data_IF_496745724607
#
_entry.id   IF_496745724607
#
_cell.length_a   1.000
_cell.length_b   1.000
_cell.length_c   1.000
_cell.angle_alpha   90.00
_cell.angle_beta   90.00
_cell.angle_gamma   90.00
#
_symmetry.space_group_name_H-M   'P 1'
#
loop_
_entity.id
_entity.type
_entity.pdbx_description
1 polymer ?
2 non-polymer ?
3 non-polymer ?
4 water ?
#
# COMPACT_ATOMS: atom_id res chain seq x y z
N UNK A 12 -10.22 -2.76 2.33
CA UNK A 12 -9.71 -1.39 2.36
C UNK A 12 -10.34 -0.54 1.25
N UNK A 13 -11.08 -1.18 0.35
CA UNK A 13 -11.62 -0.51 -0.84
C UNK A 13 -13.14 -0.53 -0.97
N UNK A 14 -13.73 0.67 -0.90
CA UNK A 14 -15.15 0.84 -1.10
C UNK A 14 -15.40 1.97 -2.08
N UNK A 15 -14.36 2.44 -2.76
CA UNK A 15 -14.57 3.45 -3.81
C UNK A 15 -14.91 2.83 -5.17
N UNK A 16 -14.72 1.52 -5.31
CA UNK A 16 -15.16 0.82 -6.50
C UNK A 16 -14.29 0.96 -7.75
N UNK A 17 -12.97 1.06 -7.57
CA UNK A 17 -12.06 1.11 -8.70
C UNK A 17 -10.64 0.68 -8.36
N UNK A 18 -9.88 0.29 -9.39
CA UNK A 18 -8.49 -0.13 -9.24
C UNK A 18 -7.53 0.75 -10.06
N UNK A 19 -6.26 0.75 -9.68
CA UNK A 19 -5.26 1.55 -10.35
C UNK A 19 -4.05 0.73 -10.73
N UNK A 20 -3.20 1.34 -11.54
CA UNK A 20 -1.97 0.73 -12.03
C UNK A 20 -1.01 1.87 -12.30
N UNK A 21 0.26 1.54 -12.52
CA UNK A 21 1.26 2.56 -12.80
C UNK A 21 2.09 2.87 -11.58
N UNK A 22 2.89 3.93 -11.63
CA UNK A 22 3.77 4.25 -10.53
C UNK A 22 5.25 4.13 -10.88
N UNK A 23 6.07 4.89 -10.15
CA UNK A 23 7.51 4.79 -10.26
C UNK A 23 7.91 3.37 -9.92
N UNK A 24 8.70 2.75 -10.79
CA UNK A 24 9.16 1.39 -10.60
C UNK A 24 8.13 0.36 -11.03
N UNK A 25 7.00 0.84 -11.54
CA UNK A 25 5.92 -0.04 -11.94
C UNK A 25 5.13 0.58 -13.11
N UNK A 26 5.87 1.08 -14.09
CA UNK A 26 5.30 1.87 -15.17
C UNK A 26 4.30 1.08 -15.99
N UNK A 27 3.20 1.74 -16.33
CA UNK A 27 2.17 1.11 -17.10
C UNK A 27 2.60 1.08 -18.57
N UNK A 28 3.34 2.10 -18.97
CA UNK A 28 3.94 2.19 -20.29
C UNK A 28 5.37 2.68 -20.08
N UNK A 29 6.29 2.26 -20.96
CA UNK A 29 7.71 2.57 -20.73
C UNK A 29 7.97 4.07 -20.62
N UNK A 30 8.60 4.46 -19.52
CA UNK A 30 8.92 5.86 -19.29
C UNK A 30 7.87 6.59 -18.48
N UNK A 31 6.65 6.05 -18.43
CA UNK A 31 5.49 6.70 -17.80
C UNK A 31 5.27 6.27 -16.34
N UNK A 32 5.49 7.19 -15.41
CA UNK A 32 5.34 6.90 -13.98
C UNK A 32 3.93 7.12 -13.41
N UNK A 33 3.03 7.63 -14.24
CA UNK A 33 1.70 8.06 -13.80
C UNK A 33 0.77 6.96 -13.34
N UNK A 34 -0.17 7.32 -12.46
CA UNK A 34 -1.17 6.38 -11.97
C UNK A 34 -2.37 6.43 -12.90
N UNK A 35 -2.88 5.26 -13.30
CA UNK A 35 -4.01 5.18 -14.22
C UNK A 35 -5.12 4.35 -13.60
N UNK A 36 -6.36 4.74 -13.87
CA UNK A 36 -7.50 3.90 -13.53
C UNK A 36 -7.65 2.78 -14.56
N UNK A 37 -7.66 1.53 -14.10
CA UNK A 37 -7.68 0.40 -15.02
C UNK A 37 -8.89 -0.52 -14.80
N UNK A 38 -9.71 -0.21 -13.81
CA UNK A 38 -10.81 -1.08 -13.49
C UNK A 38 -11.82 -0.26 -12.70
N UNK A 39 -13.10 -0.43 -13.01
CA UNK A 39 -14.18 0.23 -12.30
C UNK A 39 -15.29 -0.78 -12.09
N UNK A 40 -15.62 -1.04 -10.84
CA UNK A 40 -16.62 -2.05 -10.47
C UNK A 40 -18.03 -1.57 -10.72
N UNK A 41 -18.77 -2.35 -11.50
CA UNK A 41 -20.16 -2.04 -11.82
C UNK A 41 -20.95 -1.99 -10.53
N UNK A 42 -21.66 -0.89 -10.33
CA UNK A 42 -22.44 -0.72 -9.12
C UNK A 42 -21.73 -0.02 -7.99
N UNK A 43 -20.44 0.27 -8.16
CA UNK A 43 -19.70 0.94 -7.11
C UNK A 43 -19.82 2.45 -7.09
N UNK A 44 -19.18 3.08 -6.10
CA UNK A 44 -19.27 4.53 -5.93
C UNK A 44 -18.80 5.29 -7.16
N UNK A 45 -17.65 4.91 -7.69
CA UNK A 45 -17.12 5.53 -8.90
C UNK A 45 -18.09 5.36 -10.08
N UNK A 46 -18.66 4.16 -10.20
CA UNK A 46 -19.56 3.87 -11.30
C UNK A 46 -20.82 4.71 -11.20
N UNK A 47 -21.47 4.66 -10.04
CA UNK A 47 -22.73 5.38 -9.82
C UNK A 47 -22.58 6.90 -9.92
N UNK A 48 -21.41 7.42 -9.58
CA UNK A 48 -21.15 8.83 -9.80
C UNK A 48 -21.00 9.15 -11.28
N UNK A 49 -20.38 8.23 -12.03
CA UNK A 49 -20.36 8.32 -13.48
C UNK A 49 -19.27 9.14 -14.15
N UNK A 50 -18.49 9.91 -13.39
CA UNK A 50 -17.47 10.76 -14.02
C UNK A 50 -16.13 10.05 -14.27
N UNK A 51 -15.71 9.18 -13.36
CA UNK A 51 -14.41 8.52 -13.49
C UNK A 51 -14.47 7.53 -14.65
N UNK A 52 -13.39 7.44 -15.42
CA UNK A 52 -13.35 6.50 -16.54
C UNK A 52 -12.06 5.68 -16.59
N UNK A 53 -12.19 4.42 -16.96
CA UNK A 53 -11.05 3.57 -17.28
C UNK A 53 -10.11 4.24 -18.28
N UNK A 54 -8.82 4.30 -17.96
CA UNK A 54 -7.88 5.07 -18.77
C UNK A 54 -7.49 6.41 -18.19
N UNK A 55 -8.34 6.98 -17.31
CA UNK A 55 -8.09 8.28 -16.67
C UNK A 55 -6.81 8.24 -15.84
N UNK A 56 -6.05 9.33 -15.88
CA UNK A 56 -4.86 9.47 -15.04
C UNK A 56 -5.21 10.15 -13.71
N UNK A 57 -4.90 9.48 -12.61
CA UNK A 57 -5.17 9.97 -11.27
C UNK A 57 -4.03 10.85 -10.74
N UNK A 58 -4.30 12.14 -10.50
CA UNK A 58 -3.28 13.10 -10.07
C UNK A 58 -3.15 13.27 -8.54
N UNK A 59 -4.28 13.21 -7.83
CA UNK A 59 -4.26 13.29 -6.37
C UNK A 59 -5.38 12.50 -5.71
N UNK A 60 -5.16 12.17 -4.45
CA UNK A 60 -6.19 11.64 -3.57
C UNK A 60 -6.17 12.48 -2.28
N UNK A 61 -7.18 13.34 -2.11
CA UNK A 61 -7.22 14.29 -1.00
C UNK A 61 -5.97 15.18 -1.01
N UNK A 62 -5.14 15.03 0.02
CA UNK A 62 -3.93 15.84 0.18
C UNK A 62 -2.66 15.22 -0.40
N UNK A 63 -2.82 14.07 -1.05
CA UNK A 63 -1.69 13.26 -1.44
C UNK A 63 -1.50 13.32 -2.94
N UNK A 64 -0.46 14.02 -3.37
CA UNK A 64 -0.11 14.06 -4.79
C UNK A 64 0.39 12.69 -5.27
N UNK A 65 0.09 12.35 -6.51
CA UNK A 65 0.47 11.04 -7.02
C UNK A 65 1.26 11.21 -8.32
N UNK A 66 2.12 12.22 -8.37
CA UNK A 66 2.83 12.57 -9.60
C UNK A 66 3.94 11.57 -9.95
N UNK A 67 4.79 11.30 -8.97
CA UNK A 67 5.91 10.40 -9.15
C UNK A 67 6.08 9.56 -7.89
N UNK A 68 5.17 8.62 -7.67
CA UNK A 68 5.19 7.81 -6.46
C UNK A 68 5.14 6.34 -6.82
N UNK A 69 5.48 5.47 -5.88
CA UNK A 69 5.38 4.05 -6.13
C UNK A 69 3.93 3.63 -6.14
N UNK A 70 3.65 2.45 -6.68
CA UNK A 70 2.30 1.94 -6.63
C UNK A 70 1.86 1.76 -5.17
N UNK A 71 2.79 1.35 -4.32
CA UNK A 71 2.47 1.07 -2.93
C UNK A 71 1.98 2.35 -2.26
N UNK A 72 2.59 3.48 -2.59
CA UNK A 72 2.19 4.76 -1.99
C UNK A 72 0.78 5.15 -2.44
N UNK A 73 0.56 5.07 -3.75
CA UNK A 73 -0.73 5.41 -4.36
C UNK A 73 -1.84 4.57 -3.76
N UNK A 74 -1.61 3.27 -3.67
CA UNK A 74 -2.58 2.40 -2.99
C UNK A 74 -2.85 2.83 -1.54
N UNK A 75 -1.79 3.22 -0.85
CA UNK A 75 -1.85 3.54 0.55
C UNK A 75 -2.72 4.79 0.80
N UNK A 76 -2.54 5.83 -0.02
CA UNK A 76 -3.36 7.03 -0.01
C UNK A 76 -4.86 6.73 -0.19
N UNK A 77 -5.18 5.78 -1.07
CA UNK A 77 -6.56 5.36 -1.30
C UNK A 77 -7.01 4.47 -0.15
N UNK A 78 -6.06 3.92 0.60
CA UNK A 78 -6.44 3.05 1.71
C UNK A 78 -6.90 3.88 2.92
N UNK A 79 -6.23 5.02 3.10
CA UNK A 79 -6.40 5.88 4.26
C UNK A 79 -7.38 6.97 3.85
N UNK A 80 -8.56 6.55 3.41
CA UNK A 80 -9.61 7.50 3.07
C UNK A 80 -10.79 7.24 3.98
N UNK A 81 -11.55 8.30 4.24
CA UNK A 81 -12.76 8.15 5.04
C UNK A 81 -14.02 8.25 4.18
N UNK A 82 -15.11 8.68 4.82
CA UNK A 82 -16.45 8.71 4.22
C UNK A 82 -16.53 9.47 2.89
N UNK A 83 -15.83 10.59 2.79
CA UNK A 83 -15.89 11.48 1.63
C UNK A 83 -14.51 11.67 1.04
N UNK A 84 -14.37 11.42 -0.26
CA UNK A 84 -13.05 11.43 -0.89
C UNK A 84 -12.98 12.43 -2.03
N UNK A 85 -11.88 13.15 -2.10
CA UNK A 85 -11.63 14.05 -3.21
C UNK A 85 -10.54 13.49 -4.18
N UNK A 86 -10.91 13.36 -5.45
CA UNK A 86 -10.00 12.86 -6.47
C UNK A 86 -9.74 13.95 -7.48
N UNK A 87 -8.47 14.14 -7.83
CA UNK A 87 -8.13 15.02 -8.92
C UNK A 87 -7.66 14.12 -10.07
N UNK A 88 -8.10 14.44 -11.28
CA UNK A 88 -8.04 13.52 -12.40
C UNK A 88 -7.78 14.26 -13.71
N UNK A 89 -6.86 13.74 -14.52
CA UNK A 89 -6.54 14.36 -15.80
C UNK A 89 -7.25 13.63 -16.93
N UNK A 90 -8.16 14.35 -17.57
CA UNK A 90 -8.89 13.81 -18.71
C UNK A 90 -8.21 14.21 -20.02
N UNK A 91 -7.97 13.23 -20.89
CA UNK A 91 -7.62 13.54 -22.27
C UNK A 91 -8.81 14.19 -22.99
N UNK A 92 -8.62 14.55 -24.25
CA UNK A 92 -9.73 15.10 -25.02
C UNK A 92 -9.83 16.61 -24.98
N UNK A 93 -10.96 17.14 -25.45
CA UNK A 93 -11.07 18.57 -25.74
C UNK A 93 -11.60 19.44 -24.60
N UNK A 94 -11.76 18.87 -23.41
CA UNK A 94 -12.27 19.65 -22.29
C UNK A 94 -11.19 20.27 -21.42
N UNK A 95 -11.60 20.75 -20.26
CA UNK A 95 -10.66 21.20 -19.24
C UNK A 95 -9.78 20.02 -18.85
N UNK A 96 -8.51 20.29 -18.56
CA UNK A 96 -7.55 19.20 -18.36
C UNK A 96 -7.73 18.48 -17.03
N UNK A 97 -7.91 19.25 -15.96
CA UNK A 97 -8.12 18.69 -14.64
C UNK A 97 -9.60 18.63 -14.27
N UNK A 98 -10.05 17.45 -13.84
CA UNK A 98 -11.40 17.31 -13.34
C UNK A 98 -11.31 16.88 -11.88
N UNK A 99 -12.06 17.55 -11.01
CA UNK A 99 -12.20 17.05 -9.64
C UNK A 99 -13.47 16.25 -9.49
N UNK A 100 -13.36 15.16 -8.75
CA UNK A 100 -14.43 14.20 -8.60
C UNK A 100 -14.50 13.83 -7.12
N UNK A 101 -15.61 14.14 -6.48
CA UNK A 101 -15.77 13.82 -5.08
C UNK A 101 -16.70 12.62 -4.95
N UNK A 102 -16.39 11.71 -4.04
CA UNK A 102 -17.12 10.45 -3.94
C UNK A 102 -17.44 10.07 -2.50
N UNK A 103 -18.49 9.29 -2.33
CA UNK A 103 -18.88 8.74 -1.05
C UNK A 103 -18.59 7.25 -1.02
N UNK A 104 -17.91 6.79 0.03
CA UNK A 104 -17.54 5.38 0.14
C UNK A 104 -18.73 4.47 0.44
N UNK A 105 -18.79 3.32 -0.22
CA UNK A 105 -19.84 2.35 0.03
C UNK A 105 -19.44 1.22 0.96
N UNK B 13 14.87 1.80 7.65
CA UNK B 13 14.25 1.94 8.96
C UNK B 13 14.87 3.04 9.82
N UNK B 14 14.09 4.08 10.11
CA UNK B 14 12.76 4.26 9.54
C UNK B 14 11.64 3.88 10.49
N UNK B 15 11.42 2.58 10.63
CA UNK B 15 10.45 2.06 11.58
C UNK B 15 11.14 1.46 12.79
N UNK B 16 12.47 1.37 12.71
CA UNK B 16 13.27 0.89 13.82
C UNK B 16 13.14 -0.60 14.10
N UNK B 17 13.20 -1.41 13.05
CA UNK B 17 13.26 -2.85 13.24
C UNK B 17 13.94 -3.53 12.05
N UNK B 18 14.43 -4.75 12.27
CA UNK B 18 15.12 -5.52 11.24
C UNK B 18 14.42 -6.83 10.99
N UNK B 19 14.64 -7.41 9.82
CA UNK B 19 13.99 -8.66 9.48
C UNK B 19 14.95 -9.66 8.90
N UNK B 20 14.64 -10.93 9.11
CA UNK B 20 15.36 -12.01 8.48
C UNK B 20 14.37 -12.85 7.69
N UNK B 21 14.87 -13.88 7.01
CA UNK B 21 14.02 -14.78 6.26
C UNK B 21 13.90 -14.44 4.78
N UNK B 22 12.95 -15.07 4.12
CA UNK B 22 12.77 -14.89 2.70
C UNK B 22 13.09 -16.17 1.93
N UNK B 23 12.44 -16.32 0.77
CA UNK B 23 12.73 -17.39 -0.16
C UNK B 23 14.21 -17.34 -0.51
N UNK B 24 14.90 -18.48 -0.41
CA UNK B 24 16.32 -18.56 -0.73
C UNK B 24 17.18 -18.03 0.41
N UNK B 25 16.53 -17.80 1.55
CA UNK B 25 17.16 -17.16 2.70
C UNK B 25 16.39 -17.52 3.97
N UNK B 26 16.10 -18.81 4.11
CA UNK B 26 15.21 -19.32 5.14
C UNK B 26 15.74 -19.16 6.56
N UNK B 27 14.86 -18.70 7.44
CA UNK B 27 15.19 -18.43 8.83
C UNK B 27 15.03 -19.68 9.70
N UNK B 28 14.13 -20.58 9.29
CA UNK B 28 14.12 -21.95 9.80
C UNK B 28 14.17 -22.84 8.57
N UNK B 29 14.76 -24.04 8.69
CA UNK B 29 14.77 -24.95 7.54
C UNK B 29 13.36 -25.21 7.02
N UNK B 30 13.14 -24.94 5.73
CA UNK B 30 11.89 -25.25 5.05
C UNK B 30 10.84 -24.14 5.12
N UNK B 31 11.15 -23.04 5.79
CA UNK B 31 10.17 -21.96 5.99
C UNK B 31 10.65 -20.69 5.32
N UNK B 32 9.83 -20.15 4.42
CA UNK B 32 10.22 -18.96 3.65
C UNK B 32 9.87 -17.61 4.26
N UNK B 33 9.13 -17.66 5.38
CA UNK B 33 8.55 -16.47 6.03
C UNK B 33 9.55 -15.41 6.42
N UNK B 34 9.07 -14.17 6.42
CA UNK B 34 9.80 -13.03 6.97
C UNK B 34 9.60 -13.00 8.50
N UNK B 35 10.65 -12.66 9.23
CA UNK B 35 10.59 -12.61 10.68
C UNK B 35 11.26 -11.35 11.20
N UNK B 36 10.74 -10.81 12.29
CA UNK B 36 11.39 -9.69 12.95
C UNK B 36 12.48 -10.26 13.81
N UNK B 37 13.69 -9.73 13.67
CA UNK B 37 14.81 -10.25 14.43
C UNK B 37 15.49 -9.21 15.30
N UNK B 38 15.01 -7.97 15.24
CA UNK B 38 15.65 -6.88 15.99
C UNK B 38 14.75 -5.66 16.05
N UNK B 39 14.52 -5.15 17.26
CA UNK B 39 13.67 -3.97 17.45
C UNK B 39 14.42 -2.87 18.20
N UNK B 40 14.73 -1.79 17.49
CA UNK B 40 15.54 -0.69 18.00
C UNK B 40 14.90 -0.02 19.20
N UNK B 41 15.70 0.29 20.22
CA UNK B 41 15.14 0.95 21.40
C UNK B 41 14.75 2.42 21.17
N UNK B 42 13.52 2.75 21.56
CA UNK B 42 12.98 4.08 21.39
C UNK B 42 12.85 4.44 19.92
N UNK B 43 12.47 3.44 19.11
CA UNK B 43 12.16 3.64 17.71
C UNK B 43 10.66 3.48 17.55
N UNK B 44 10.16 3.72 16.34
CA UNK B 44 8.71 3.75 16.08
C UNK B 44 8.00 2.45 16.48
N UNK B 45 8.55 1.33 16.03
CA UNK B 45 7.99 0.02 16.32
C UNK B 45 8.01 -0.25 17.81
N UNK B 46 9.16 0.02 18.43
CA UNK B 46 9.33 -0.12 19.87
C UNK B 46 8.35 0.76 20.66
N UNK B 47 8.43 2.08 20.43
CA UNK B 47 7.56 3.02 21.14
C UNK B 47 6.07 2.64 21.11
N UNK B 48 5.64 1.99 20.02
CA UNK B 48 4.28 1.45 19.93
C UNK B 48 4.09 0.24 20.85
N UNK B 49 5.04 -0.70 20.82
CA UNK B 49 5.03 -1.81 21.76
C UNK B 49 4.40 -3.12 21.32
N UNK B 50 3.63 -3.08 20.23
CA UNK B 50 2.95 -4.29 19.76
C UNK B 50 3.87 -5.29 19.07
N UNK B 51 4.78 -4.79 18.24
CA UNK B 51 5.70 -5.64 17.48
C UNK B 51 6.73 -6.27 18.40
N UNK B 52 6.92 -7.58 18.27
CA UNK B 52 7.97 -8.26 19.02
C UNK B 52 8.90 -9.04 18.10
N UNK B 53 10.13 -9.23 18.56
CA UNK B 53 11.11 -10.07 17.88
C UNK B 53 10.55 -11.47 17.73
N UNK B 54 10.64 -12.03 16.53
CA UNK B 54 10.12 -13.36 16.29
C UNK B 54 8.79 -13.38 15.57
N UNK B 55 8.10 -12.25 15.57
CA UNK B 55 6.84 -12.14 14.85
C UNK B 55 7.01 -12.36 13.35
N UNK B 56 6.07 -13.08 12.75
CA UNK B 56 6.05 -13.25 11.31
C UNK B 56 5.37 -12.07 10.61
N UNK B 57 6.06 -11.45 9.66
CA UNK B 57 5.44 -10.43 8.81
C UNK B 57 4.59 -11.03 7.69
N UNK B 58 3.30 -10.74 7.70
CA UNK B 58 2.42 -11.27 6.66
C UNK B 58 2.30 -10.34 5.46
N UNK B 59 2.27 -9.03 5.72
CA UNK B 59 2.02 -8.04 4.69
C UNK B 59 2.39 -6.64 5.16
N UNK B 60 2.89 -5.82 4.25
CA UNK B 60 3.16 -4.42 4.54
C UNK B 60 2.27 -3.58 3.65
N UNK B 61 1.39 -2.80 4.28
CA UNK B 61 0.38 -2.06 3.54
C UNK B 61 -0.37 -3.03 2.62
N UNK B 62 -0.45 -2.79 1.33
CA UNK B 62 -1.22 -3.79 0.59
C UNK B 62 -0.37 -4.80 -0.18
N UNK B 63 0.82 -5.09 0.35
CA UNK B 63 1.79 -6.00 -0.28
C UNK B 63 2.05 -7.28 0.54
N UNK B 64 1.56 -8.41 0.03
CA UNK B 64 1.67 -9.68 0.74
C UNK B 64 3.12 -10.13 0.84
N UNK B 65 3.51 -10.63 2.01
CA UNK B 65 4.90 -11.00 2.27
C UNK B 65 5.07 -12.51 2.40
N UNK B 66 4.19 -13.25 1.72
CA UNK B 66 4.30 -14.69 1.68
C UNK B 66 4.91 -15.12 0.36
N UNK B 67 6.05 -15.81 0.45
CA UNK B 67 6.79 -16.31 -0.71
C UNK B 67 7.48 -15.21 -1.52
N UNK B 68 8.20 -14.34 -0.82
CA UNK B 68 8.94 -13.27 -1.48
C UNK B 68 10.35 -13.36 -0.95
N UNK B 69 11.30 -12.73 -1.64
CA UNK B 69 12.68 -12.74 -1.17
C UNK B 69 12.86 -11.70 -0.09
N UNK B 70 14.02 -11.72 0.55
CA UNK B 70 14.34 -10.76 1.57
C UNK B 70 14.36 -9.34 0.99
N UNK B 71 14.84 -9.23 -0.24
CA UNK B 71 14.97 -7.92 -0.89
C UNK B 71 13.59 -7.28 -1.13
N UNK B 72 12.64 -8.08 -1.59
CA UNK B 72 11.28 -7.62 -1.81
C UNK B 72 10.62 -7.19 -0.51
N UNK B 73 10.96 -7.87 0.57
CA UNK B 73 10.36 -7.56 1.86
C UNK B 73 10.89 -6.21 2.35
N UNK B 74 12.14 -5.91 2.00
CA UNK B 74 12.72 -4.62 2.40
C UNK B 74 12.08 -3.50 1.57
N UNK B 75 12.06 -3.71 0.26
CA UNK B 75 11.44 -2.79 -0.66
C UNK B 75 10.01 -2.41 -0.22
N UNK B 76 9.21 -3.43 0.10
CA UNK B 76 7.87 -3.25 0.63
C UNK B 76 7.83 -2.37 1.90
N UNK B 77 8.89 -2.42 2.70
CA UNK B 77 8.96 -1.63 3.91
C UNK B 77 9.40 -0.19 3.62
N UNK B 78 10.18 0.00 2.56
CA UNK B 78 10.58 1.35 2.17
C UNK B 78 9.42 2.14 1.55
N UNK B 79 8.64 1.47 0.70
CA UNK B 79 7.70 2.16 -0.17
C UNK B 79 6.31 2.41 0.41
N UNK B 80 6.21 2.35 1.73
CA UNK B 80 5.04 2.87 2.41
C UNK B 80 5.21 4.38 2.40
N UNK B 81 4.18 5.10 2.77
CA UNK B 81 4.43 6.49 3.09
C UNK B 81 4.90 6.53 4.55
N UNK B 82 4.69 7.66 5.22
CA UNK B 82 4.86 7.73 6.67
C UNK B 82 3.86 6.84 7.38
N UNK B 83 2.78 6.49 6.68
CA UNK B 83 1.73 5.70 7.29
C UNK B 83 1.91 4.24 6.90
N UNK B 84 2.01 3.38 7.90
CA UNK B 84 2.33 1.99 7.70
C UNK B 84 1.27 1.08 8.32
N UNK B 85 0.79 0.12 7.52
CA UNK B 85 -0.12 -0.93 7.98
C UNK B 85 0.59 -2.29 7.94
N UNK B 86 0.94 -2.85 9.10
CA UNK B 86 1.58 -4.16 9.15
C UNK B 86 0.59 -5.23 9.55
N UNK B 87 0.66 -6.38 8.88
CA UNK B 87 -0.05 -7.57 9.32
C UNK B 87 0.97 -8.58 9.80
N UNK B 88 0.69 -9.19 10.94
CA UNK B 88 1.66 -9.94 11.70
C UNK B 88 0.99 -11.14 12.35
N UNK B 89 1.70 -12.28 12.40
CA UNK B 89 1.26 -13.38 13.26
C UNK B 89 2.32 -13.67 14.32
N UNK B 90 1.88 -13.86 15.56
CA UNK B 90 2.80 -14.14 16.65
C UNK B 90 3.15 -15.62 16.57
N UNK B 91 4.39 -15.97 16.98
CA UNK B 91 4.86 -17.36 16.85
C UNK B 91 4.02 -18.30 17.70
N UNK B 92 3.42 -19.30 17.06
CA UNK B 92 2.54 -20.24 17.74
C UNK B 92 1.23 -19.61 18.18
N UNK B 93 0.58 -18.91 17.26
CA UNK B 93 -0.73 -18.34 17.53
C UNK B 93 -1.69 -18.66 16.39
N UNK B 94 -2.93 -18.94 16.75
CA UNK B 94 -3.98 -19.20 15.79
C UNK B 94 -3.67 -20.30 14.79
N UNK B 95 -3.62 -20.01 13.49
CA UNK B 95 -3.53 -18.66 12.88
C UNK B 95 -4.49 -17.53 13.32
N UNK B 96 -3.89 -16.49 13.88
CA UNK B 96 -4.57 -15.23 14.13
C UNK B 96 -3.68 -14.13 13.56
N UNK B 97 -4.29 -13.26 12.77
CA UNK B 97 -3.59 -12.12 12.20
C UNK B 97 -3.83 -10.89 13.05
N UNK B 98 -2.81 -10.06 13.21
CA UNK B 98 -2.97 -8.82 13.96
C UNK B 98 -2.44 -7.63 13.17
N UNK B 99 -3.13 -6.50 13.25
CA UNK B 99 -2.70 -5.32 12.51
C UNK B 99 -2.03 -4.34 13.42
N UNK B 100 -0.94 -3.76 12.93
CA UNK B 100 -0.18 -2.81 13.70
C UNK B 100 0.01 -1.60 12.80
N UNK B 101 -0.51 -0.46 13.24
CA UNK B 101 -0.33 0.76 12.48
C UNK B 101 0.82 1.55 13.09
N UNK B 102 1.62 2.20 12.24
CA UNK B 102 2.84 2.84 12.71
C UNK B 102 3.15 4.05 11.87
N UNK B 103 3.79 5.04 12.48
CA UNK B 103 4.25 6.19 11.72
C UNK B 103 5.76 6.25 11.69
N UNK B 104 6.30 6.46 10.50
CA UNK B 104 7.72 6.73 10.35
C UNK B 104 8.10 8.10 10.92
X LIG C 1 -0.67 -3.79 -14.80
X LIG C 1 0.44 -2.87 -14.38
X LIG C 1 -1.29 -3.27 -16.10
X LIG C 1 -1.73 -3.82 -13.70
X LIG C 1 -0.06 -5.12 -14.99
X LIG C 1 0.71 -2.08 -15.50
X LIG C 1 -0.60 -3.65 -17.29
X LIG C 1 -1.15 -3.51 -12.44
X LIG D 1 -16.74 18.48 -24.84
X LIG D 1 -17.68 17.57 -24.27
X LIG D 1 -15.93 19.29 -23.82
X LIG D 1 -15.14 18.47 -23.00
X LIG D 1 -15.08 20.36 -24.51
X LIG D 1 -15.88 21.32 -25.19
#
# INVERSE_FOLDING_TARGET
>A
MHHHHHLVPRGSKGLGFSIAGGVGNQHWPGDNSIYVTKIIEGGAAHKDGKLQIGDKLLAVNNVALEEVTHEEAVTALKNTSDFVYLKVAKPGSGEKIMEIKLIKGP
>B
MHHHHHLVPRGSKGLGFSIAGGVGNQHWPGDNSIYVTKIIEGGAAHKDGKLQIGDKLLAVNNVALEEVTHEEAVTALKNTSDFVYLKVAKPGSGEKIMEIKLIKGP
>C hetero
1 TRS C C1 C2 C3 N O1 O2 O3
>D hetero
1 GOL C1 O1 C2 O2 C3 O3
#
